data_IF_837800593602
#
_entry.id   IF_837800593602
#
_cell.length_a   1.000
_cell.length_b   1.000
_cell.length_c   1.000
_cell.angle_alpha   90.00
_cell.angle_beta   90.00
_cell.angle_gamma   90.00
#
_symmetry.space_group_name_H-M   'P 1'
#
loop_
_entity.id
_entity.type
_entity.pdbx_description
1 polymer ?
#
# COMPACT_ATOMS: atom_id res chain seq x y z
N UNK A 1 -19.59 16.32 0.83
CA UNK A 1 -19.00 15.30 0.87
C UNK A 1 -19.22 13.85 1.44
N UNK A 2 -19.59 12.80 0.63
CA UNK A 2 -19.93 11.92 0.99
C UNK A 2 -19.10 10.96 1.83
N UNK A 3 -19.26 10.98 3.25
CA UNK A 3 -18.54 10.27 3.82
C UNK A 3 -18.91 8.70 3.75
N UNK A 4 -18.21 8.25 3.17
CA UNK A 4 -18.78 6.41 3.12
C UNK A 4 -18.10 5.76 4.54
N UNK A 5 -19.75 5.23 4.92
CA UNK A 5 -19.66 4.58 6.11
C UNK A 5 -18.34 3.34 6.20
N UNK A 6 -17.32 3.45 7.32
CA UNK A 6 -16.63 2.95 7.51
C UNK A 6 -17.32 1.52 8.27
N UNK A 7 -16.92 0.57 7.26
CA UNK A 7 -17.79 -0.34 7.68
C UNK A 7 -17.30 -1.14 8.47
N UNK A 8 -17.09 -2.46 9.65
CA UNK A 8 -16.57 -3.00 10.25
C UNK A 8 -15.39 -4.25 9.54
N UNK A 9 -14.28 -3.94 10.12
CA UNK A 9 -13.65 -4.83 9.04
C UNK A 9 -12.75 -3.72 7.49
N UNK A 10 -13.04 -2.88 7.50
CA UNK A 10 -12.51 -1.36 6.01
C UNK A 10 -10.95 -0.99 6.96
N UNK A 11 -10.12 -1.13 6.31
CA UNK A 11 -9.09 0.20 6.87
C UNK A 11 -7.22 -0.91 6.49
N UNK A 12 -7.79 -2.25 6.56
CA UNK A 12 -6.56 -3.36 6.41
C UNK A 12 -5.63 -3.70 5.29
N UNK A 13 -6.47 -2.76 3.98
CA UNK A 13 -5.90 -2.78 2.98
C UNK A 13 -4.14 -2.21 2.82
N UNK A 14 -4.04 -1.33 3.27
CA UNK A 14 -2.69 -0.85 3.64
C UNK A 14 -1.37 -1.20 3.95
N UNK A 15 -1.99 -2.11 5.07
CA UNK A 15 -1.34 -2.71 6.19
C UNK A 15 -0.97 -4.53 5.63
N UNK A 16 -1.90 -4.56 4.59
CA UNK A 16 -1.95 -6.12 3.76
C UNK A 16 -0.48 -5.96 2.64
N UNK A 17 -1.26 -4.64 2.07
CA UNK A 17 0.52 -4.07 1.23
C UNK A 17 1.39 -4.10 1.65
N UNK A 18 1.21 -3.43 2.70
CA UNK A 18 2.95 -3.49 3.81
C UNK A 18 3.25 -4.57 3.74
N UNK A 19 2.75 -5.41 4.89
CA UNK A 19 3.13 -6.62 5.01
C UNK A 19 3.05 -7.88 3.68
N UNK A 20 2.96 -7.73 2.42
CA UNK A 20 3.46 -8.65 1.45
C UNK A 20 4.62 -8.19 0.78
N UNK A 21 4.58 -6.55 0.80
CA UNK A 21 5.66 -6.58 0.47
C UNK A 21 6.93 -6.51 0.72
N UNK A 22 6.96 -6.24 2.41
CA UNK A 22 7.92 -6.94 3.45
C UNK A 22 8.01 -8.28 3.12
N UNK A 23 7.05 -9.31 3.05
CA UNK A 23 7.35 -10.73 2.66
C UNK A 23 8.02 -11.06 1.31
N UNK A 24 8.06 -9.93 0.38
CA UNK A 24 8.67 -10.04 -0.35
C UNK A 24 10.10 -9.46 -0.90
N UNK A 25 10.94 -8.96 0.84
CA UNK A 25 12.13 -8.50 0.33
C UNK A 25 11.88 -7.08 0.24
N UNK A 26 10.64 -6.08 -0.49
CA UNK A 26 10.53 -4.80 -0.54
C UNK A 26 9.66 -3.89 0.41
N UNK A 27 9.72 -2.80 -0.04
CA UNK A 27 9.05 -1.42 0.96
C UNK A 27 7.89 -1.49 0.44
N UNK A 28 6.76 -0.94 0.96
CA UNK A 28 5.79 0.23 0.83
C UNK A 28 5.66 1.71 2.15
N UNK A 29 5.14 2.66 1.28
CA UNK A 29 5.05 3.84 1.20
C UNK A 29 3.51 4.44 1.56
N UNK A 30 2.53 5.07 2.18
CA UNK A 30 1.50 5.43 2.05
C UNK A 30 1.32 6.91 2.90
N UNK A 31 0.94 8.32 1.80
CA UNK A 31 1.08 9.07 2.18
C UNK A 31 0.49 10.12 1.32
N UNK A 32 0.35 11.21 2.04
CA UNK A 32 0.51 12.45 0.90
C UNK A 32 1.56 12.96 0.10
N UNK A 33 1.78 13.65 -1.17
CA UNK A 33 2.90 13.61 -2.07
C UNK A 33 2.34 14.05 -2.97
N UNK A 34 2.96 15.78 -3.18
CA UNK A 34 3.21 16.16 -4.73
C UNK A 34 1.24 16.75 -4.84
N UNK A 35 0.91 17.21 -3.63
CA UNK A 35 -0.67 17.66 -3.92
C UNK A 35 -1.61 16.70 -3.83
N UNK A 36 -0.99 14.94 -4.07
CA UNK A 36 -2.16 14.00 -4.20
C UNK A 36 -1.61 13.13 -3.14
N UNK A 37 -2.75 11.95 -2.66
CA UNK A 37 -2.80 10.63 -1.89
C UNK A 37 -1.81 9.88 -2.85
N UNK A 38 -0.92 9.65 -2.45
CA UNK A 38 0.36 8.26 -2.85
C UNK A 38 0.40 7.10 -2.72
N UNK A 39 0.14 5.87 -2.83
CA UNK A 39 0.98 4.61 -2.34
C UNK A 39 1.93 4.36 -3.18
N UNK A 40 3.37 4.10 -2.71
CA UNK A 40 4.35 3.46 -3.86
C UNK A 40 5.46 1.95 -2.82
N UNK A 41 5.05 1.47 -3.46
CA UNK A 41 5.95 -0.02 -3.32
C UNK A 41 7.02 0.00 -4.57
N UNK A 42 8.44 -0.81 -3.64
CA UNK A 42 9.27 -0.57 -4.35
C UNK A 42 9.35 -2.67 -3.94
N UNK A 43 9.56 -3.40 -5.08
CA UNK A 43 9.88 -5.03 -4.80
C UNK A 43 10.95 -4.91 -5.62
N UNK A 44 11.65 -5.86 -5.15
CA UNK A 44 12.85 -6.78 -5.93
C UNK A 44 12.46 -7.40 -6.88
N UNK A 45 12.69 -7.16 -7.88
CA UNK A 45 12.60 -8.46 -9.49
C UNK A 45 13.50 -9.20 -9.72
N UNK A 46 13.96 -10.18 -9.80
CA UNK A 46 14.67 -11.07 -10.53
C UNK A 46 14.19 -11.36 -12.14
N UNK A 47 15.27 -11.12 -12.87
CA UNK A 47 14.70 -11.08 -14.28
C UNK A 47 14.43 -12.40 -14.84
N UNK A 48 14.10 -12.92 -15.98
CA UNK A 48 13.80 -13.87 -16.69
C UNK A 48 15.52 -15.13 -16.74
N UNK A 49 15.31 -16.01 -15.94
CA UNK A 49 16.85 -16.85 -15.92
C UNK A 49 16.72 -17.65 -17.63
#
# INVERSE_FOLDING_TARGET
GHSSPRRPGGGHGLRGIADRARLLGGTAQAGAAEGAWRLNVRLPMKGPV
#
